data_IF_084378687002
#
_entry.id   IF_084378687002
#
_cell.length_a   1.000
_cell.length_b   1.000
_cell.length_c   1.000
_cell.angle_alpha   90.00
_cell.angle_beta   90.00
_cell.angle_gamma   90.00
#
_symmetry.space_group_name_H-M   'P 1'
#
loop_
_entity.id
_entity.type
_entity.pdbx_description
1 polymer ?
#
# COMPACT_ATOMS: atom_id res chain seq x y z
N UNK A 1 25.51 24.76 10.47
CA UNK A 1 24.86 23.41 11.06
C UNK A 1 24.04 22.80 9.78
N UNK A 2 24.79 21.75 9.06
CA UNK A 2 23.76 21.11 8.10
C UNK A 2 22.63 20.09 8.71
N UNK A 3 21.25 20.65 8.27
CA UNK A 3 20.44 19.87 8.63
C UNK A 3 20.69 17.69 8.35
N UNK A 4 21.04 17.17 9.02
CA UNK A 4 21.15 15.80 9.06
C UNK A 4 19.92 15.07 8.83
N UNK A 5 18.88 15.87 9.16
CA UNK A 5 17.70 15.02 8.71
C UNK A 5 17.18 15.50 7.20
N UNK A 6 17.39 16.12 6.82
CA UNK A 6 17.28 16.31 5.29
C UNK A 6 17.80 15.41 4.19
N UNK A 7 19.12 14.70 4.66
CA UNK A 7 19.34 13.28 3.83
C UNK A 7 19.05 12.17 4.10
N UNK A 8 18.32 12.05 4.93
CA UNK A 8 17.38 10.69 5.09
C UNK A 8 15.69 10.93 4.43
N UNK A 9 15.32 11.97 4.16
CA UNK A 9 14.07 12.58 3.82
C UNK A 9 13.80 12.23 1.70
N UNK A 10 15.41 12.49 1.56
CA UNK A 10 15.49 12.75 -0.21
C UNK A 10 15.53 11.25 -0.24
N UNK A 11 15.79 10.32 -0.04
CA UNK A 11 16.45 9.27 -0.63
C UNK A 11 14.79 7.94 0.06
N UNK A 12 13.56 8.86 0.77
CA UNK A 12 12.68 7.90 1.05
C UNK A 12 11.26 8.80 0.44
N UNK A 13 11.53 9.70 -0.11
CA UNK A 13 10.55 10.52 -1.27
C UNK A 13 10.00 9.69 -2.19
N UNK A 14 8.33 9.76 -1.87
CA UNK A 14 7.69 9.08 -2.95
C UNK A 14 7.87 10.29 -4.11
N UNK A 15 7.71 9.52 -5.49
CA UNK A 15 7.85 10.01 -7.07
C UNK A 15 6.63 11.00 -6.74
N UNK A 16 7.20 12.02 -7.43
CA UNK A 16 6.52 13.36 -7.38
C UNK A 16 5.25 13.17 -8.14
N UNK A 17 5.45 12.51 -9.31
CA UNK A 17 4.53 12.25 -9.94
C UNK A 17 2.71 11.42 -9.33
N UNK A 18 3.59 10.83 -8.15
CA UNK A 18 2.18 9.97 -7.47
C UNK A 18 1.16 11.49 -6.51
N UNK A 19 1.51 12.17 -6.81
CA UNK A 19 1.17 13.81 -5.83
C UNK A 19 0.11 14.34 -6.88
N UNK A 20 -0.07 13.77 -8.47
CA UNK A 20 -0.82 13.99 -9.50
C UNK A 20 -2.43 12.82 -9.23
N UNK A 21 -2.08 11.89 -8.65
CA UNK A 21 -3.38 10.94 -8.34
C UNK A 21 -4.55 11.75 -7.36
N UNK A 22 -5.75 11.72 -7.89
CA UNK A 22 -7.06 12.18 -6.97
C UNK A 22 -7.16 11.78 -5.99
N UNK A 23 -7.09 10.75 -5.53
CA UNK A 23 -6.51 9.91 -4.30
C UNK A 23 -8.09 9.38 -3.66
N UNK A 24 -7.82 8.02 -2.69
CA UNK A 24 -8.73 7.69 -1.79
C UNK A 24 -9.19 8.28 -0.69
N UNK A 25 -9.87 8.22 -0.13
CA UNK A 25 -10.31 9.02 0.76
C UNK A 25 -11.28 7.51 2.09
N UNK A 26 -9.88 7.43 3.96
CA UNK A 26 -9.85 6.71 4.50
C UNK A 26 -9.93 7.46 5.56
N UNK A 27 -11.37 7.35 6.19
CA UNK A 27 -11.21 8.16 8.02
C UNK A 27 -11.06 9.63 7.43
N UNK A 28 -11.33 10.17 6.46
CA UNK A 28 -11.55 11.66 6.32
C UNK A 28 -9.96 11.88 6.01
N UNK A 29 -9.28 10.84 5.53
CA UNK A 29 -8.01 11.70 5.07
C UNK A 29 -7.47 11.23 3.56
N UNK A 30 -7.71 11.90 3.18
CA UNK A 30 -6.90 12.12 1.58
C UNK A 30 -5.69 11.22 1.41
N UNK A 31 -5.71 10.20 0.48
CA UNK A 31 -4.01 8.82 0.23
C UNK A 31 -4.52 9.01 -0.98
N UNK A 32 -3.21 9.61 -1.97
CA UNK A 32 -2.66 9.38 -2.81
C UNK A 32 -1.33 8.49 -3.09
N UNK A 33 -0.75 8.16 -1.77
CA UNK A 33 0.52 7.91 -2.36
C UNK A 33 0.70 6.29 -1.53
N UNK A 34 0.93 5.09 -1.13
CA UNK A 34 0.63 4.26 -0.25
C UNK A 34 2.44 3.81 -0.26
N UNK A 35 3.35 3.74 0.36
CA UNK A 35 4.26 2.71 0.85
C UNK A 35 4.18 1.43 0.87
N UNK A 36 4.36 0.78 0.15
CA UNK A 36 4.70 -0.82 0.40
C UNK A 36 5.56 -1.49 1.04
N UNK A 37 5.56 -2.02 1.93
CA UNK A 37 6.67 -2.40 2.89
C UNK A 37 5.72 -2.72 4.46
N UNK A 38 6.76 -3.19 5.23
CA UNK A 38 6.07 -3.32 6.66
C UNK A 38 7.98 -3.53 6.81
N UNK A 39 8.57 -3.17 6.81
CA UNK A 39 10.28 -2.41 6.96
C UNK A 39 9.80 -1.60 7.91
N UNK A 40 9.83 -1.03 9.41
CA UNK A 40 9.49 0.20 10.32
C UNK A 40 10.45 1.15 10.08
N UNK A 41 11.56 1.08 9.60
CA UNK A 41 12.56 2.04 9.37
C UNK A 41 11.97 2.65 8.13
N UNK A 42 11.91 2.32 7.24
CA UNK A 42 10.81 2.82 5.64
C UNK A 42 9.80 3.26 6.01
N UNK A 43 8.86 2.56 6.74
CA UNK A 43 7.53 3.32 7.46
C UNK A 43 7.95 4.66 7.89
N UNK A 44 8.73 4.95 8.85
CA UNK A 44 8.88 5.77 9.77
C UNK A 44 9.64 7.02 9.45
N UNK A 45 10.19 6.70 8.20
CA UNK A 45 10.89 7.75 7.58
C UNK A 45 10.85 8.29 6.26
N UNK A 46 9.58 7.19 5.56
CA UNK A 46 8.77 7.67 4.20
C UNK A 46 7.91 8.82 4.00
N UNK A 47 7.58 9.72 3.23
CA UNK A 47 6.75 10.60 3.10
C UNK A 47 4.93 9.83 2.16
N UNK A 48 4.96 9.35 2.03
CA UNK A 48 3.79 8.66 1.78
C UNK A 48 3.09 9.08 2.51
N UNK A 49 2.07 8.96 2.08
CA UNK A 49 0.53 8.98 2.24
C UNK A 49 -0.60 8.18 3.59
N UNK A 50 -0.09 6.74 3.24
CA UNK A 50 0.03 5.60 4.41
C UNK A 50 0.96 4.39 3.86
N UNK A 51 0.41 3.41 4.62
CA UNK A 51 1.11 2.33 4.49
C UNK A 51 0.46 0.83 3.68
N UNK A 52 0.68 0.23 3.08
CA UNK A 52 -0.17 -0.62 2.50
C UNK A 52 1.15 -1.96 2.47
N UNK A 53 0.85 -2.30 4.12
CA UNK A 53 1.77 -4.07 4.73
C UNK A 53 0.75 -5.04 4.28
N UNK A 54 1.21 -5.73 3.35
CA UNK A 54 1.21 -7.15 2.85
C UNK A 54 2.48 -8.00 2.80
N UNK A 55 1.88 -9.17 3.48
CA UNK A 55 3.31 -10.11 3.33
C UNK A 55 2.68 -11.42 3.02
N UNK A 56 3.85 -12.50 2.41
CA UNK A 56 3.26 -13.44 1.99
C UNK A 56 2.71 -14.86 3.44
N UNK A 57 2.84 -14.28 4.51
CA UNK A 57 2.70 -15.20 5.38
C UNK A 57 1.22 -14.89 6.29
N UNK A 58 0.70 -15.91 6.72
CA UNK A 58 -0.50 -15.64 7.92
C UNK A 58 -0.21 -14.49 8.65
N UNK A 59 -0.94 -13.47 8.61
CA UNK A 59 -0.81 -12.16 9.25
C UNK A 59 -0.42 -12.12 10.49
N UNK A 60 0.48 -11.91 11.65
CA UNK A 60 0.47 -11.81 12.90
C UNK A 60 0.62 -10.91 13.73
N UNK A 61 -0.75 -10.72 14.76
CA UNK A 61 -0.54 -9.70 15.16
C UNK A 61 -0.16 -8.80 16.11
N UNK A 62 1.09 -9.28 16.36
CA UNK A 62 2.51 -8.42 17.03
C UNK A 62 3.06 -7.59 15.87
N UNK A 63 2.50 -8.15 14.75
CA UNK A 63 4.02 -7.63 13.71
C UNK A 63 2.53 -6.30 13.45
N UNK A 64 1.49 -6.69 13.43
CA UNK A 64 0.32 -5.44 12.92
C UNK A 64 0.52 -4.45 13.87
N UNK A 65 0.64 -4.61 15.40
CA UNK A 65 0.76 -3.83 16.20
C UNK A 65 1.76 -3.07 16.21
N UNK A 66 3.21 -3.75 15.84
CA UNK A 66 4.27 -2.59 15.42
C UNK A 66 3.97 -1.72 14.31
N UNK A 67 3.59 -1.85 13.30
CA UNK A 67 3.02 -0.97 12.35
C UNK A 67 2.59 0.08 12.39
N UNK A 68 1.70 -0.43 13.32
CA UNK A 68 0.62 0.77 13.53
C UNK A 68 1.09 1.84 14.86
N UNK A 69 1.54 0.80 15.43
CA UNK A 69 2.15 2.07 16.77
C UNK A 69 3.41 2.71 16.48
N UNK A 70 4.35 2.30 15.11
CA UNK A 70 5.02 2.73 14.81
C UNK A 70 5.08 3.62 13.79
N UNK A 71 3.80 3.38 13.00
CA UNK A 71 3.29 4.58 11.74
C UNK A 71 2.48 5.44 12.06
N UNK A 72 2.88 6.78 12.25
CA UNK A 72 1.54 7.85 12.12
C UNK A 72 1.01 8.27 11.11
N UNK A 73 0.93 6.97 10.02
CA UNK A 73 0.21 6.97 8.95
C UNK A 73 -0.66 6.05 8.81
N UNK A 74 -2.06 6.42 8.60
CA UNK A 74 -2.76 4.93 8.10
C UNK A 74 -2.00 3.50 7.88
N UNK A 75 -2.71 2.35 8.32
CA UNK A 75 -2.03 1.32 7.96
C UNK A 75 -3.41 0.31 7.14
N UNK A 76 -3.15 0.09 5.90
CA UNK A 76 -3.72 -1.20 4.84
C UNK A 76 -2.94 -2.18 5.37
N UNK A 77 -3.55 -3.23 6.06
CA UNK A 77 -3.21 -4.49 6.52
C UNK A 77 -3.47 -5.56 5.82
N UNK A 78 -2.28 -6.57 5.68
CA UNK A 78 -3.03 -8.00 4.87
C UNK A 78 -3.28 -8.58 5.81
N UNK A 79 -4.41 -9.02 5.60
CA UNK A 79 -5.14 -10.44 6.71
C UNK A 79 -5.56 -11.79 5.48
N UNK A 80 -4.79 -11.35 4.27
CA UNK A 80 -5.60 -12.94 3.80
C UNK A 80 -5.68 -13.23 2.57
N UNK A 81 -6.05 -14.68 1.96
CA UNK A 81 -5.34 -14.66 0.79
C UNK A 81 -5.21 -16.11 1.00
N UNK A 82 -4.64 -16.92 -0.45
CA UNK A 82 -4.61 -18.36 -0.32
C UNK A 82 -4.18 -18.94 1.22
N UNK A 83 -3.17 -18.52 1.47
CA UNK A 83 -2.86 -19.28 3.11
C UNK A 83 -3.55 -19.17 3.82
N UNK A 84 -4.50 -18.12 4.48
CA UNK A 84 -5.29 -17.98 5.26
C UNK A 84 -6.41 -17.30 4.51
N UNK A 85 -8.06 -17.98 4.68
CA UNK A 85 -9.04 -17.68 4.12
C UNK A 85 -9.74 -18.40 5.41
N UNK A 86 -11.36 -18.39 5.21
CA UNK A 86 -12.21 -18.40 5.96
C UNK A 86 -12.48 -18.13 7.38
N UNK A 87 -12.92 -18.16 8.19
CA UNK A 87 -13.39 -18.08 9.36
C UNK A 87 -11.25 -17.48 10.33
N UNK A 88 -10.55 -17.86 9.68
CA UNK A 88 -9.47 -17.76 10.64
C UNK A 88 -8.86 -16.29 9.85
N UNK A 89 -9.37 -15.82 8.38
CA UNK A 89 -8.87 -14.96 7.95
C UNK A 89 -9.78 -13.28 8.47
N UNK A 90 -11.27 -14.16 8.88
CA UNK A 90 -12.06 -13.08 9.48
C UNK A 90 -11.65 -12.90 10.81
N UNK A 91 -11.07 -13.63 11.58
CA UNK A 91 -10.81 -13.53 13.34
C UNK A 91 -9.49 -12.56 13.12
N UNK A 92 -8.66 -12.99 12.34
CA UNK A 92 -7.21 -11.57 11.60
C UNK A 92 -7.83 -10.59 11.83
N UNK A 93 -8.74 -10.68 10.77
CA UNK A 93 -9.37 -8.99 9.98
C UNK A 93 -9.91 -7.96 11.44
N UNK A 94 -10.48 -9.23 12.17
CA UNK A 94 -11.30 -8.17 12.99
C UNK A 94 -10.16 -7.93 14.76
N UNK A 95 -9.35 -9.18 14.66
CA UNK A 95 -8.07 -8.48 15.71
C UNK A 95 -7.44 -7.14 14.83
N UNK A 96 -7.20 -6.94 13.71
CA UNK A 96 -6.37 -6.05 13.26
C UNK A 96 -7.15 -4.86 12.97
N UNK A 97 -8.17 -4.74 12.58
CA UNK A 97 -9.36 -3.94 12.95
C UNK A 97 -9.17 -2.91 14.50
N UNK A 98 -9.30 -3.97 15.58
CA UNK A 98 -9.68 -3.39 16.78
C UNK A 98 -7.80 -2.80 17.23
N UNK A 99 -6.67 -3.38 16.96
CA UNK A 99 -5.40 -2.65 16.85
C UNK A 99 -5.34 -1.59 16.08
N UNK A 100 -6.25 -1.15 15.06
CA UNK A 100 -6.37 0.57 14.95
C UNK A 100 -5.87 0.32 13.13
N UNK A 101 -5.83 -0.54 12.27
CA UNK A 101 -5.85 -0.43 11.32
C UNK A 101 -6.60 0.35 10.33
N UNK A 102 -6.55 1.06 8.89
CA UNK A 102 -7.64 1.86 8.35
C UNK A 102 -8.63 1.22 7.75
N UNK A 103 -7.75 -0.06 7.14
CA UNK A 103 -8.75 -0.97 6.25
C UNK A 103 -7.66 -2.40 5.77
N UNK A 104 -8.47 -3.23 5.62
CA UNK A 104 -7.96 -4.87 5.58
C UNK A 104 -7.78 -5.14 4.51
N UNK A 105 -6.56 -6.09 3.28
CA UNK A 105 -5.98 -6.38 2.63
C UNK A 105 -6.42 -7.58 2.30
N UNK A 106 -6.99 -7.88 0.89
CA UNK A 106 -7.20 -9.70 1.18
C UNK A 106 -6.16 -9.90 -0.48
N UNK A 107 -5.66 -10.80 -0.94
CA UNK A 107 -5.36 -11.31 -1.82
C UNK A 107 -6.58 -11.51 -3.02
N UNK A 108 -5.71 -11.51 -4.46
CA UNK A 108 -6.84 -12.18 -5.45
C UNK A 108 -7.27 -13.64 -5.47
N UNK A 109 -6.49 -14.87 -4.98
CA UNK A 109 -7.02 -15.47 -3.97
C UNK A 109 -8.31 -15.94 -2.97
N UNK A 110 -8.56 -14.82 -2.59
CA UNK A 110 -9.43 -15.34 -1.61
C UNK A 110 -10.80 -15.53 -1.87
N UNK A 111 -11.49 -16.34 -1.50
CA UNK A 111 -12.75 -17.15 -1.58
C UNK A 111 -13.74 -16.07 -1.22
N UNK A 112 -14.79 -16.26 -1.97
CA UNK A 112 -15.77 -15.16 -2.55
C UNK A 112 -17.13 -14.58 -0.66
N UNK A 113 -17.30 -16.15 -0.38
CA UNK A 113 -17.78 -16.06 1.32
C UNK A 113 -17.20 -15.24 1.99
N UNK A 114 -15.65 -15.20 1.61
CA UNK A 114 -14.88 -14.47 2.91
C UNK A 114 -14.69 -13.59 2.88
N UNK A 115 -15.12 -12.83 1.84
CA UNK A 115 -14.57 -10.83 1.39
C UNK A 115 -16.64 -11.01 1.85
N UNK A 116 -16.97 -11.56 1.35
CA UNK A 116 -19.26 -11.48 2.10
C UNK A 116 -19.14 -11.15 3.02
N UNK A 117 -18.19 -11.82 4.16
CA UNK A 117 -17.91 -12.11 5.79
C UNK A 117 -17.08 -11.29 5.89
N UNK A 118 -16.41 -10.79 5.49
CA UNK A 118 -15.45 -9.46 6.12
C UNK A 118 -16.32 -8.08 5.81
N UNK A 119 -16.76 -7.84 4.89
CA UNK A 119 -17.33 -6.61 4.39
C UNK A 119 -18.67 -6.60 5.33
N UNK A 120 -19.66 -7.69 5.89
CA UNK A 120 -20.07 -8.14 6.69
C UNK A 120 -19.92 -7.68 8.35
N UNK A 121 -18.29 -7.77 8.93
CA UNK A 121 -18.42 -8.08 10.07
C UNK A 121 -17.11 -6.54 10.17
N UNK A 122 -16.53 -5.73 9.10
CA UNK A 122 -15.36 -5.08 9.46
C UNK A 122 -16.27 -3.89 9.75
N UNK A 123 -15.97 -2.43 9.93
CA UNK A 123 -16.45 -1.21 9.99
C UNK A 123 -14.92 -0.50 9.16
N UNK A 124 -13.82 -0.73 8.75
CA UNK A 124 -13.02 -0.73 8.31
C UNK A 124 -13.23 -1.11 6.66
N UNK A 125 -12.88 -0.31 5.62
CA UNK A 125 -12.72 -0.54 4.41
C UNK A 125 -12.19 -2.18 4.10
N UNK A 126 -12.54 -2.91 2.74
CA UNK A 126 -12.07 -4.22 2.36
C UNK A 126 -11.54 -4.41 1.44
N UNK A 127 -10.06 -3.95 1.08
CA UNK A 127 -9.41 -3.79 -0.17
C UNK A 127 -9.23 -5.48 -0.55
N UNK A 128 -9.63 -5.84 -1.68
CA UNK A 128 -9.18 -6.97 -2.64
C UNK A 128 -8.08 -6.49 -3.63
N UNK A 129 -7.33 -7.10 -3.46
CA UNK A 129 -5.89 -7.41 -4.69
C UNK A 129 -6.36 -8.04 -5.91
N UNK A 130 -6.32 -7.59 -7.02
CA UNK A 130 -6.71 -8.36 -8.58
C UNK A 130 -5.38 -7.89 -9.22
N UNK A 131 -5.76 -9.18 -9.69
CA UNK A 131 -4.74 -8.84 -11.43
C UNK A 131 -4.95 -9.03 -12.79
N UNK A 132 -6.39 -8.75 -12.70
CA UNK A 132 -7.08 -8.70 -13.71
C UNK A 132 -8.24 -8.06 -13.70
N UNK A 133 -8.98 -7.72 -14.62
CA UNK A 133 -10.31 -7.33 -15.08
C UNK A 133 -11.57 -8.77 -15.39
N UNK A 134 -11.55 -9.76 -14.38
CA UNK A 134 -12.11 -10.74 -14.60
C UNK A 134 -13.46 -11.39 -14.19
N UNK A 135 -13.85 -12.40 -13.79
CA UNK A 135 -15.51 -12.44 -13.37
C UNK A 135 -14.92 -13.07 -11.85
N UNK A 136 -13.63 -12.97 -11.68
CA UNK A 136 -13.22 -13.59 -10.39
C UNK A 136 -13.08 -11.91 -9.69
N UNK A 137 -12.73 -11.15 -10.21
CA UNK A 137 -13.01 -9.53 -9.50
C UNK A 137 -13.93 -9.38 -9.50
N UNK A 138 -14.85 -9.27 -10.80
CA UNK A 138 -16.22 -9.47 -10.71
C UNK A 138 -16.92 -9.53 -9.58
N UNK A 139 -16.31 -10.64 -9.16
CA UNK A 139 -17.40 -11.32 -7.85
C UNK A 139 -17.25 -10.74 -6.84
N UNK A 140 -15.99 -10.41 -6.14
CA UNK A 140 -15.04 -10.25 -4.92
C UNK A 140 -15.66 -8.87 -4.79
N UNK A 141 -15.84 -7.72 -6.05
CA UNK A 141 -16.79 -6.36 -5.91
C UNK A 141 -17.86 -6.71 -5.29
N UNK A 142 -18.72 -7.29 -5.82
CA UNK A 142 -20.28 -7.66 -5.60
C UNK A 142 -19.89 -8.35 -4.13
N UNK A 143 -19.16 -8.93 -3.77
CA UNK A 143 -18.78 -9.53 -2.63
C UNK A 143 -18.77 -8.51 -1.29
N UNK A 144 -18.87 -7.33 -1.72
CA UNK A 144 -18.91 -6.26 -0.88
C UNK A 144 -17.05 -5.60 -0.70
N UNK A 145 -16.59 -5.70 -1.41
CA UNK A 145 -14.72 -4.76 -1.46
C UNK A 145 -15.55 -3.76 -2.03
N UNK A 146 -15.00 -2.96 -0.57
CA UNK A 146 -15.14 -1.26 -0.82
C UNK A 146 -14.22 -0.60 -2.00
N UNK A 147 -12.71 -0.90 -1.93
CA UNK A 147 -11.98 -0.94 -3.06
C UNK A 147 -11.06 -1.99 -3.57
N UNK A 148 -10.23 -2.09 -4.62
CA UNK A 148 -9.42 -2.62 -4.90
C UNK A 148 -7.81 -2.41 -5.30
N UNK A 149 -6.95 -3.27 -5.08
CA UNK A 149 -5.79 -2.79 -5.21
C UNK A 149 -5.23 -3.22 -6.55
N UNK A 150 -5.07 -2.94 -7.54
CA UNK A 150 -4.42 -3.02 -8.96
C UNK A 150 -2.94 -3.86 -9.12
N UNK A 151 -2.75 -5.07 -8.91
CA UNK A 151 -1.40 -5.64 -8.99
C UNK A 151 -0.91 -6.47 -10.03
N UNK A 152 -1.32 -5.99 -11.81
CA UNK A 152 -0.91 -6.60 -13.06
C UNK A 152 -0.19 -6.85 -13.73
N UNK A 153 1.25 -6.00 -13.07
CA UNK A 153 2.77 -5.34 -13.43
C UNK A 153 2.71 -4.70 -14.70
N UNK A 154 3.28 -5.08 -15.77
CA UNK A 154 3.10 -4.12 -17.10
C UNK A 154 2.13 -3.76 -17.17
N UNK A 155 0.70 -4.67 -16.74
CA UNK A 155 -0.71 -4.38 -17.48
C UNK A 155 -1.55 -3.55 -16.19
N UNK A 156 -1.01 -3.36 -15.03
CA UNK A 156 -1.76 -2.53 -14.14
C UNK A 156 -2.58 -1.25 -14.82
N UNK A 157 -1.65 -0.75 -15.83
CA UNK A 157 -3.34 0.63 -16.65
C UNK A 157 -3.70 0.41 -17.49
N UNK A 158 -4.00 -0.89 -18.25
CA UNK A 158 -4.78 -1.28 -18.82
C UNK A 158 -5.80 -2.16 -18.10
N UNK A 159 -5.77 -2.82 -16.89
CA UNK A 159 -6.88 -3.19 -15.84
C UNK A 159 -6.89 -2.57 -15.36
N UNK A 160 -6.30 -1.34 -14.73
CA UNK A 160 -6.86 -0.08 -14.46
C UNK A 160 -8.30 1.00 -15.26
N UNK A 161 -7.91 0.88 -16.28
CA UNK A 161 -8.92 1.49 -17.15
C UNK A 161 -10.06 0.48 -17.45
N UNK A 162 -9.66 -1.05 -17.66
CA UNK A 162 -10.91 -2.07 -17.98
C UNK A 162 -11.67 -1.65 -16.32
N UNK A 163 -11.14 -2.08 -15.64
CA UNK A 163 -12.12 -1.79 -14.28
C UNK A 163 -12.79 -0.47 -13.61
N UNK A 164 -12.44 0.70 -14.73
CA UNK A 164 -13.23 2.41 -14.16
C UNK A 164 -13.77 2.16 -15.37
N UNK A 165 -14.07 1.45 -16.67
CA UNK A 165 -15.20 1.84 -17.25
C UNK A 165 -16.01 0.96 -16.95
N UNK A 166 -15.91 -0.07 -15.80
CA UNK A 166 -17.20 -0.54 -15.39
C UNK A 166 -18.09 -0.16 -14.01
N UNK A 167 -16.70 0.11 -13.07
CA UNK A 167 -17.05 0.72 -11.85
C UNK A 167 -16.51 2.27 -11.49
N UNK A 168 -16.98 3.17 -12.38
CA UNK A 168 -16.87 4.30 -12.28
C UNK A 168 -16.91 4.90 -10.91
N UNK A 169 -17.48 4.85 -9.61
CA UNK A 169 -16.67 5.35 -8.23
C UNK A 169 -16.33 4.29 -7.31
N UNK A 170 -15.74 3.20 -7.76
CA UNK A 170 -15.13 2.21 -7.19
C UNK A 170 -13.31 2.83 -6.91
N UNK A 171 -13.25 3.12 -5.65
CA UNK A 171 -11.71 3.27 -5.41
C UNK A 171 -10.81 2.43 -5.57
N UNK A 172 -10.08 2.71 -6.72
CA UNK A 172 -9.09 2.43 -6.88
C UNK A 172 -7.22 2.71 -6.63
N UNK A 173 -6.71 1.60 -5.85
CA UNK A 173 -5.59 1.79 -5.86
C UNK A 173 -4.72 0.76 -6.63
N UNK A 174 -3.42 1.15 -7.16
CA UNK A 174 -2.95 0.21 -8.25
C UNK A 174 -1.53 0.33 -8.06
N UNK A 175 -0.39 -0.60 -8.35
CA UNK A 175 0.85 -0.32 -8.33
C UNK A 175 1.18 0.20 -9.32
N UNK A 176 2.21 1.04 -9.04
CA UNK A 176 2.20 1.91 -10.20
C UNK A 176 3.81 1.98 -11.33
N UNK A 177 4.19 0.64 -10.62
CA UNK A 177 5.30 0.72 -11.58
C UNK A 177 6.46 1.02 -11.20
N UNK A 178 7.78 1.20 -11.82
CA UNK A 178 9.09 1.87 -11.30
C UNK A 178 9.37 3.23 -11.57
N UNK A 179 8.91 3.11 -12.89
CA UNK A 179 9.38 4.61 -13.89
C UNK A 179 8.24 5.98 -13.30
N UNK A 180 8.74 7.46 -13.44
CA UNK A 180 7.17 7.89 -13.38
C UNK A 180 6.69 8.28 -14.78
N UNK A 181 7.05 7.49 -15.64
CA UNK A 181 6.08 7.73 -16.62
C UNK A 181 4.84 6.44 -16.82
N UNK A 182 5.41 5.20 -16.10
CA UNK A 182 4.48 4.30 -15.60
C UNK A 182 3.56 4.37 -14.83
N UNK A 183 3.96 5.44 -13.83
CA UNK A 183 3.27 5.87 -12.79
C UNK A 183 2.11 7.07 -13.28
N UNK A 184 2.55 7.98 -13.59
CA UNK A 184 1.95 8.49 -14.82
C UNK A 184 0.56 7.74 -15.26
N UNK A 185 0.85 7.19 -16.38
CA UNK A 185 0.25 6.14 -17.39
C UNK A 185 -1.36 5.83 -16.32
N UNK A 186 -0.34 4.58 -15.08
CA UNK A 186 -1.27 4.32 -14.35
C UNK A 186 -2.61 5.46 -13.63
N UNK A 187 -2.32 6.35 -13.09
CA UNK A 187 -3.07 7.52 -13.10
C UNK A 187 -4.16 7.92 -13.93
N UNK A 188 -3.38 8.13 -15.65
CA UNK A 188 -4.49 8.50 -16.42
C UNK A 188 -5.28 7.13 -16.62
N UNK A 189 -5.04 6.00 -16.64
CA UNK A 189 -5.65 5.12 -16.74
C UNK A 189 -7.02 5.11 -15.42
N UNK A 190 -6.92 6.12 -14.29
CA UNK A 190 -8.18 6.71 -13.64
C UNK A 190 -7.74 5.45 -12.36
N UNK A 191 -6.47 5.54 -12.18
CA UNK A 191 -6.10 5.02 -10.35
C UNK A 191 -6.27 5.99 -9.81
N UNK A 192 -7.22 6.18 -8.29
CA UNK A 192 -7.08 7.21 -7.84
C UNK A 192 -5.78 7.30 -6.55
N UNK A 193 -5.32 6.09 -6.31
CA UNK A 193 -4.13 6.10 -5.39
C UNK A 193 -2.90 5.45 -5.80
N UNK A 194 -1.72 5.58 -5.70
CA UNK A 194 -0.08 4.35 -6.22
C UNK A 194 0.23 3.43 -4.66
N UNK A 195 -0.08 2.41 -4.97
CA UNK A 195 1.02 1.66 -4.08
C UNK A 195 2.70 1.63 -4.69
N UNK A 196 3.61 2.79 -4.05
CA UNK A 196 4.94 2.78 -4.23
C UNK A 196 5.70 1.48 -3.47
N UNK A 197 6.50 0.61 -4.23
CA UNK A 197 7.44 -0.03 -3.73
C UNK A 197 8.79 0.94 -3.58
N UNK A 198 9.42 1.17 -2.12
CA UNK A 198 10.75 1.43 -2.29
C UNK A 198 11.89 0.97 -2.70
N UNK A 199 12.83 1.40 -2.98
CA UNK A 199 13.85 0.44 -3.48
C UNK A 199 14.47 -0.33 -1.76
N UNK A 200 15.26 -1.22 -2.05
CA UNK A 200 15.54 -2.68 -1.24
C UNK A 200 16.20 -1.66 -0.11
N UNK A 201 15.90 -1.66 1.58
CA UNK A 201 16.67 -1.39 2.85
C UNK A 201 18.12 -1.29 2.62
N UNK A 202 18.82 -2.18 2.34
CA UNK A 202 20.07 -2.32 2.03
C UNK A 202 20.92 -1.27 1.32
N UNK A 203 20.10 -0.97 0.33
CA UNK A 203 20.43 0.18 -1.07
C UNK A 203 20.39 1.25 -0.57
N UNK A 204 19.16 1.66 0.61
CA UNK A 204 19.20 2.90 0.90
C UNK A 204 19.83 3.17 2.15
N UNK A 205 20.74 1.79 2.79
CA UNK A 205 21.25 1.75 3.84
C UNK A 205 22.93 2.70 3.48
N UNK A 206 23.21 1.78 2.55
CA UNK A 206 24.47 1.77 1.95
C UNK A 206 24.84 3.43 1.21
N UNK A 207 23.63 3.93 0.46
CA UNK A 207 23.91 4.98 -0.04
C UNK A 207 23.68 6.25 0.52
N UNK A 208 23.04 5.92 2.19
CA UNK A 208 22.98 7.36 2.93
C UNK A 208 24.05 7.06 3.60
N UNK A 209 24.62 5.93 4.53
CA UNK A 209 25.75 5.65 4.78
C UNK A 209 26.76 6.13 4.32
N UNK A 210 27.39 6.19 2.40
CA UNK A 210 28.35 6.66 1.37
C UNK A 210 28.05 8.24 1.64
N UNK A 211 27.13 8.92 1.79
CA UNK A 211 27.00 9.57 1.93
C UNK A 211 27.41 10.23 3.10
N UNK A 212 27.04 9.91 4.22
CA UNK A 212 26.84 10.56 5.57
C UNK A 212 28.80 10.29 5.78
N UNK A 213 29.94 9.65 5.14
CA UNK A 213 30.95 9.35 5.19
C UNK A 213 32.09 10.40 4.07
N UNK A 214 31.28 10.64 3.50
CA UNK A 214 31.55 12.08 2.51
C UNK A 214 31.68 13.39 2.95
N UNK A 215 30.28 13.64 3.84
CA UNK A 215 29.84 15.16 4.63
C UNK A 215 31.09 14.88 5.47
N UNK A 216 31.49 13.76 6.37
CA UNK A 216 32.28 13.85 7.52
C UNK A 216 34.04 14.30 7.11
N UNK A 217 34.23 13.81 5.67
CA UNK A 217 35.24 13.88 5.38
C UNK A 217 35.54 15.42 5.03
N UNK A 218 34.78 16.13 4.12
CA UNK A 218 34.63 17.20 3.67
C UNK A 218 34.55 18.03 5.34
N UNK A 219 34.04 17.63 6.40
CA UNK A 219 34.25 18.76 7.41
C UNK A 219 35.20 18.51 8.63
N UNK A 220 35.90 17.35 8.26
CA UNK A 220 37.48 17.18 8.58
C UNK A 220 38.77 18.31 7.89
N UNK A 221 38.44 18.85 6.37
CA UNK A 221 39.37 19.12 5.26
C UNK A 221 39.49 20.77 6.05
N UNK A 222 37.90 21.26 6.30
CA UNK A 222 37.82 22.55 6.38
C UNK A 222 37.79 23.23 7.45
#
# INVERSE_FOLDING_TARGET
MHDTASIFHADLAVPAVIRTAPGIFVQGRRIRSLVFSTDLAVICHCDADAVLAVYPFTCQPAITQALVAASQRPVLNGVGGSITHGERCIEVALHSEMQGVAGVVVNTSIPIDTVEALAAKLNVPVVVTVCADDAVAARQIEAGATMVNVAAGGRTAEVVASLRSRYHELPVIATGGRTDEAIARTIEAGADAISWTPPDIRVLERAVMEKARRLAAEQLEA
#
